data_IF_318004893981
#
_entry.id   IF_318004893981
#
_cell.length_a   1.000
_cell.length_b   1.000
_cell.length_c   1.000
_cell.angle_alpha   90.00
_cell.angle_beta   90.00
_cell.angle_gamma   90.00
#
_symmetry.space_group_name_H-M   'P 1'
#
loop_
_entity.id
_entity.type
_entity.pdbx_description
1 polymer ?
#
# COMPACT_ATOMS: atom_id res chain seq x y z
N UNK A 1 -14.85 14.84 12.88
CA UNK A 1 -15.84 13.76 12.27
C UNK A 1 -14.73 13.28 12.06
N UNK A 2 -14.72 11.77 12.06
CA UNK A 2 -14.25 10.95 11.60
C UNK A 2 -14.13 10.43 9.78
N UNK A 3 -12.99 11.02 9.40
CA UNK A 3 -12.90 10.07 7.88
C UNK A 3 -13.46 9.16 7.78
N UNK A 4 -14.40 8.81 6.29
CA UNK A 4 -15.51 8.14 6.45
C UNK A 4 -15.88 7.79 5.02
N UNK A 5 -16.21 7.02 4.51
CA UNK A 5 -16.46 6.52 3.40
C UNK A 5 -17.92 5.37 3.41
N UNK A 6 -18.58 6.36 2.71
CA UNK A 6 -20.30 5.65 2.64
C UNK A 6 -19.91 3.78 2.01
N UNK A 7 -19.41 4.02 1.11
CA UNK A 7 -19.51 2.55 -0.12
C UNK A 7 -17.82 1.97 0.03
N UNK A 8 -16.59 2.33 0.95
CA UNK A 8 -15.60 1.75 1.11
C UNK A 8 -15.55 1.28 2.48
N UNK A 9 -14.92 0.31 3.09
CA UNK A 9 -14.07 -0.43 4.14
C UNK A 9 -12.90 0.70 3.77
N UNK A 10 -12.24 0.86 5.03
CA UNK A 10 -11.06 1.64 5.74
C UNK A 10 -10.36 0.53 6.38
N UNK A 11 -9.33 0.63 6.70
CA UNK A 11 -8.76 -0.46 7.62
C UNK A 11 -7.14 0.28 8.06
N UNK A 12 -6.09 -0.64 7.94
CA UNK A 12 -5.10 -0.29 8.43
C UNK A 12 -4.23 1.05 7.69
N UNK A 13 -3.73 1.75 8.66
CA UNK A 13 -3.70 3.63 8.16
C UNK A 13 -1.79 3.39 8.91
N UNK A 14 -1.69 4.93 7.81
CA UNK A 14 0.01 5.00 8.19
C UNK A 14 -0.25 6.40 7.70
N UNK A 15 0.97 7.33 8.15
CA UNK A 15 0.94 8.65 8.21
C UNK A 15 2.63 9.42 7.76
N UNK A 16 2.65 10.49 6.87
CA UNK A 16 3.20 11.16 7.06
C UNK A 16 3.39 12.64 6.98
N UNK A 17 3.84 13.52 7.12
CA UNK A 17 3.62 15.49 7.15
C UNK A 17 4.88 15.64 6.18
N UNK A 18 4.35 16.68 5.19
CA UNK A 18 5.15 17.13 4.44
C UNK A 18 4.90 18.96 4.63
N UNK A 19 5.70 19.55 5.35
CA UNK A 19 4.93 21.15 6.11
C UNK A 19 4.45 21.09 6.98
N UNK A 20 3.22 21.74 6.98
CA UNK A 20 1.93 21.95 7.51
C UNK A 20 0.95 21.06 7.22
N UNK A 21 0.85 19.80 6.10
CA UNK A 21 0.26 18.68 5.36
C UNK A 21 0.21 17.65 6.41
N UNK A 22 -0.36 17.10 6.48
CA UNK A 22 -0.53 15.43 7.12
C UNK A 22 -0.74 15.12 5.83
N UNK A 23 -0.16 13.69 5.42
CA UNK A 23 -1.09 12.61 4.26
C UNK A 23 -1.31 11.42 5.39
N UNK A 24 -1.98 10.90 4.83
CA UNK A 24 -2.62 9.98 5.73
C UNK A 24 -3.54 8.58 4.49
N UNK A 25 -2.88 7.55 4.21
CA UNK A 25 -2.90 6.30 4.08
C UNK A 25 -3.89 5.64 4.20
N UNK A 26 -4.64 4.45 3.55
CA UNK A 26 -5.40 3.49 3.99
C UNK A 26 -5.58 2.90 3.22
N UNK A 27 -5.33 1.48 4.02
CA UNK A 27 -5.85 0.15 2.82
C UNK A 27 -7.85 0.51 2.91
N UNK A 28 -7.97 0.52 1.63
CA UNK A 28 -9.44 0.14 1.00
C UNK A 28 -9.84 -1.09 0.50
N UNK A 29 -11.39 -1.22 0.20
CA UNK A 29 -11.70 -1.99 -0.46
C UNK A 29 -13.37 -1.58 -1.00
N UNK A 30 -14.02 -2.31 -2.37
CA UNK A 30 -15.32 -1.48 -1.68
C UNK A 30 -16.47 -2.53 -1.26
N UNK A 31 -17.43 -2.20 -0.17
CA UNK A 31 -18.47 -2.72 0.53
C UNK A 31 -19.35 -3.49 -0.37
N UNK A 32 -19.35 -2.99 -1.94
CA UNK A 32 -20.31 -3.84 -2.63
C UNK A 32 -19.77 -5.21 -3.31
N UNK A 33 -18.31 -6.06 -2.89
CA UNK A 33 -18.24 -7.27 -2.51
C UNK A 33 -19.05 -8.04 -1.41
N UNK A 34 -19.82 -7.13 -0.64
CA UNK A 34 -20.67 -8.33 0.24
C UNK A 34 -20.04 -8.84 1.35
N UNK A 35 -19.06 -9.70 1.27
CA UNK A 35 -18.50 -10.25 2.00
C UNK A 35 -17.29 -9.65 2.80
N UNK A 36 -17.55 -8.86 4.08
CA UNK A 36 -16.06 -8.08 4.38
C UNK A 36 -14.60 -8.99 4.13
N UNK A 37 -14.63 -10.16 4.86
CA UNK A 37 -13.37 -11.19 4.31
C UNK A 37 -12.85 -10.89 3.13
N UNK A 38 -13.61 -10.86 2.14
CA UNK A 38 -13.21 -10.68 0.65
C UNK A 38 -12.13 -9.37 0.39
N UNK A 39 -12.28 -8.14 1.32
CA UNK A 39 -11.63 -7.12 1.27
C UNK A 39 -10.32 -7.16 1.04
N UNK A 40 -9.73 -8.21 1.81
CA UNK A 40 -8.66 -8.17 1.96
C UNK A 40 -7.45 -8.61 0.60
N UNK A 41 -8.20 -9.57 -0.15
CA UNK A 41 -7.57 -9.98 -1.51
C UNK A 41 -7.77 -8.03 -2.58
N UNK A 42 -8.84 -7.76 -2.29
CA UNK A 42 -9.43 -6.58 -2.74
C UNK A 42 -8.61 -5.27 -2.73
N UNK A 43 -7.85 -5.51 -1.71
CA UNK A 43 -7.38 -3.74 -1.38
C UNK A 43 -6.65 -3.10 -2.35
N UNK A 44 -6.69 -1.64 -2.19
CA UNK A 44 -6.32 -0.20 -2.91
C UNK A 44 -5.77 0.27 -2.19
N UNK A 45 -4.80 1.45 -1.94
CA UNK A 45 -4.33 2.03 -1.08
C UNK A 45 -5.32 3.83 -1.23
N UNK A 46 -5.83 4.51 -0.48
CA UNK A 46 -6.34 5.41 -0.86
C UNK A 46 -5.75 6.43 -0.29
N UNK A 47 -5.20 7.84 -0.65
CA UNK A 47 -4.92 8.97 0.31
C UNK A 47 -5.51 9.82 0.43
N UNK A 48 -5.53 10.53 2.09
CA UNK A 48 -6.51 11.98 2.31
C UNK A 48 -5.21 13.01 2.78
N UNK A 49 -5.50 14.08 2.78
CA UNK A 49 -4.76 15.40 3.30
C UNK A 49 -5.64 16.14 4.55
N UNK A 50 -4.68 16.59 5.47
CA UNK A 50 -5.16 17.37 6.60
C UNK A 50 -4.17 18.51 7.37
N UNK A 51 -4.75 19.44 7.97
CA UNK A 51 -3.39 20.53 8.46
C UNK A 51 -3.71 20.68 9.74
N UNK A 52 -4.75 19.86 10.47
CA UNK A 52 -5.05 19.47 11.96
C UNK A 52 -5.63 18.25 12.40
N UNK A 53 -5.14 17.07 11.54
CA UNK A 53 -5.50 15.62 11.71
C UNK A 53 -7.10 15.44 12.35
N UNK A 54 -7.91 16.22 11.80
CA UNK A 54 -9.12 16.05 12.31
C UNK A 54 -10.35 16.43 10.94
N UNK A 55 -9.81 17.42 10.47
CA UNK A 55 -10.52 17.56 8.97
C UNK A 55 -9.75 17.02 7.64
N UNK A 56 -10.33 16.36 7.36
CA UNK A 56 -9.70 15.48 5.87
C UNK A 56 -10.30 15.54 4.88
N UNK A 57 -9.53 16.02 3.38
CA UNK A 57 -9.50 16.18 2.11
C UNK A 57 -9.74 14.96 1.89
N UNK A 58 -10.36 14.06 0.81
CA UNK A 58 -9.98 12.93 -0.01
C UNK A 58 -9.25 12.73 -1.18
N UNK A 59 -8.54 12.89 -1.25
CA UNK A 59 -7.83 12.62 -2.59
C UNK A 59 -8.06 11.60 -3.71
N UNK A 60 -8.35 10.07 -3.47
CA UNK A 60 -8.67 9.01 -4.08
C UNK A 60 -7.74 7.91 -4.09
N UNK A 61 -8.01 7.16 -4.51
CA UNK A 61 -7.20 6.14 -4.72
C UNK A 61 -5.62 6.24 -5.41
N UNK A 62 -4.89 6.06 -4.53
CA UNK A 62 -3.15 6.59 -4.47
C UNK A 62 -2.23 5.42 -5.11
N UNK A 63 -2.58 4.31 -5.25
CA UNK A 63 -2.20 3.02 -5.40
C UNK A 63 -2.88 1.92 -5.33
N UNK A 64 -2.44 0.88 -6.03
CA UNK A 64 -3.24 -0.16 -6.55
C UNK A 64 -1.97 -1.41 -7.13
N UNK A 65 -3.22 -2.90 -7.26
CA UNK A 65 -1.59 -3.73 -7.66
C UNK A 65 -1.43 -3.43 -9.10
N UNK A 66 -0.29 -4.08 -9.67
CA UNK A 66 0.12 -4.17 -10.49
C UNK A 66 -0.83 -4.58 -11.79
N UNK A 67 -1.26 -3.54 -12.87
CA UNK A 67 -2.55 -4.41 -13.71
C UNK A 67 -1.86 -4.63 -15.30
N UNK A 68 -0.08 -4.45 -15.42
CA UNK A 68 0.30 -4.32 -16.95
C UNK A 68 0.56 -6.17 -17.53
N UNK A 69 0.31 -6.82 -16.73
CA UNK A 69 0.53 -7.94 -16.80
C UNK A 69 1.03 -8.79 -15.42
N UNK A 70 1.81 -9.92 -15.40
CA UNK A 70 1.84 -11.04 -14.57
C UNK A 70 3.17 -9.87 -14.01
N UNK A 71 3.00 -9.65 -12.85
CA UNK A 71 3.96 -9.02 -11.63
C UNK A 71 4.24 -9.56 -10.23
N UNK A 72 5.23 -9.46 -9.25
CA UNK A 72 5.03 -9.89 -8.22
C UNK A 72 3.90 -9.19 -7.30
N UNK A 73 3.86 -8.31 -7.04
CA UNK A 73 2.36 -7.39 -6.71
C UNK A 73 1.14 -6.97 -6.83
N UNK A 74 0.91 -8.13 -8.12
CA UNK A 74 -0.35 -8.17 -9.29
C UNK A 74 -1.82 -8.53 -8.68
N UNK A 75 -1.25 -9.22 -7.52
CA UNK A 75 -2.35 -9.80 -6.97
C UNK A 75 -3.24 -8.37 -5.41
N UNK A 76 -1.65 -8.04 -4.73
CA UNK A 76 -2.63 -7.33 -3.54
C UNK A 76 -1.21 -6.12 -3.53
N UNK A 77 -2.19 -5.00 -2.74
CA UNK A 77 -1.18 -3.60 -2.62
C UNK A 77 -1.38 -3.58 -0.86
N UNK A 78 -0.99 -4.00 0.04
CA UNK A 78 -1.19 -4.19 1.98
C UNK A 78 -0.40 -2.79 2.33
N UNK A 79 -0.38 -3.03 3.23
CA UNK A 79 -0.08 -2.28 4.48
C UNK A 79 1.17 -1.25 4.46
N UNK A 80 1.54 -0.12 4.61
CA UNK A 80 3.02 0.10 4.50
C UNK A 80 3.49 0.95 5.42
N UNK A 81 4.67 2.03 4.43
CA UNK A 81 4.64 3.04 5.13
C UNK A 81 5.90 3.80 4.72
N UNK A 82 5.41 5.70 4.66
CA UNK A 82 5.93 6.68 3.83
C UNK A 82 7.10 7.62 4.36
N UNK A 83 8.30 7.51 3.66
CA UNK A 83 9.57 8.29 4.41
C UNK A 83 10.08 9.28 3.13
N UNK A 84 10.53 9.77 3.62
CA UNK A 84 11.95 11.06 3.24
C UNK A 84 12.95 10.46 2.79
N UNK A 85 13.75 10.48 1.95
CA UNK A 85 14.69 10.01 1.81
C UNK A 85 15.66 11.81 1.41
N UNK A 86 17.07 11.31 1.85
CA UNK A 86 17.74 12.87 2.17
C UNK A 86 17.98 13.47 0.48
N UNK A 87 17.26 12.72 -0.40
CA UNK A 87 17.51 13.80 -1.46
C UNK A 87 15.89 14.48 -1.81
N UNK A 88 15.02 14.23 -0.74
CA UNK A 88 13.75 15.02 -0.90
C UNK A 88 12.56 14.22 -1.32
N UNK A 89 12.90 12.77 -2.24
CA UNK A 89 12.33 12.11 -2.73
C UNK A 89 10.95 11.11 -1.43
N UNK A 90 10.06 10.74 -1.85
CA UNK A 90 9.56 10.19 -1.11
C UNK A 90 9.08 8.80 -1.57
N UNK A 91 9.59 7.95 -0.57
CA UNK A 91 9.65 6.45 -0.94
C UNK A 91 7.78 5.67 0.33
N UNK A 92 7.70 4.91 -0.83
CA UNK A 92 6.51 4.05 -0.28
C UNK A 92 7.14 2.72 0.03
N UNK A 93 6.68 2.32 0.82
CA UNK A 93 7.55 0.54 1.27
C UNK A 93 6.11 -0.48 1.40
N UNK A 94 5.73 -0.93 0.55
CA UNK A 94 4.39 -1.74 1.37
C UNK A 94 4.42 -3.41 0.98
N UNK A 95 3.68 -3.87 1.57
CA UNK A 95 3.20 -5.27 1.21
C UNK A 95 2.75 -5.26 -0.23
N UNK A 96 3.23 -6.40 -0.98
CA UNK A 96 2.72 -7.16 -1.98
C UNK A 96 2.42 -8.38 -2.49
N UNK A 97 1.57 -9.38 -3.44
CA UNK A 97 1.41 -10.47 -3.33
C UNK A 97 0.77 -10.67 -4.71
N UNK A 98 1.51 -12.29 -5.33
CA UNK A 98 1.16 -12.41 -6.68
C UNK A 98 -0.01 -13.36 -6.88
N UNK A 99 -0.60 -12.99 -7.62
CA UNK A 99 -1.35 -14.49 -8.09
C UNK A 99 -0.77 -15.74 -8.75
N UNK A 100 0.21 -15.38 -9.25
CA UNK A 100 1.09 -16.81 -9.64
C UNK A 100 1.37 -17.66 -8.30
N UNK A 101 0.35 -16.81 -6.96
CA UNK A 101 0.92 -18.07 -5.90
C UNK A 101 -0.10 -18.14 -5.14
N UNK A 102 -1.13 -17.72 -5.28
CA UNK A 102 -2.11 -17.89 -4.81
C UNK A 102 -2.16 -16.76 -3.97
N UNK A 103 -1.90 -15.85 -4.20
CA UNK A 103 -1.51 -14.51 -3.00
C UNK A 103 -1.16 -14.60 -1.66
N UNK A 104 -0.23 -16.31 -1.33
CA UNK A 104 -0.03 -16.70 -0.36
C UNK A 104 1.52 -16.11 0.49
N UNK A 105 1.93 -15.94 -0.80
CA UNK A 105 3.52 -15.11 0.24
C UNK A 105 4.00 -13.73 -0.02
N UNK A 106 3.99 -13.17 1.14
CA UNK A 106 4.32 -11.78 1.26
C UNK A 106 5.73 -11.22 1.01
N UNK A 107 5.94 -10.26 0.18
CA UNK A 107 6.91 -9.37 0.26
C UNK A 107 6.86 -8.09 0.36
N UNK A 108 8.12 -7.18 0.26
CA UNK A 108 8.20 -5.78 0.70
C UNK A 108 8.38 -5.67 -0.76
N UNK A 109 7.12 -4.30 -1.10
CA UNK A 109 7.79 -3.82 -2.58
C UNK A 109 8.15 -1.81 -1.87
N UNK A 110 8.93 -1.45 -3.24
CA UNK A 110 8.71 0.07 -3.62
C UNK A 110 8.99 0.71 -4.42
N UNK A 111 8.37 1.55 -3.89
CA UNK A 111 7.49 3.14 -5.17
C UNK A 111 7.89 4.67 -4.54
N UNK A 112 8.37 5.02 -5.53
CA UNK A 112 8.49 6.67 -5.13
C UNK A 112 7.36 7.85 -5.80
N UNK A 113 7.57 8.37 -4.76
CA UNK A 113 6.80 9.43 -5.42
C UNK A 113 7.20 11.27 -5.31
N UNK A 114 7.20 12.23 -5.99
CA UNK A 114 7.68 13.82 -5.86
C UNK A 114 6.40 14.02 -5.05
N UNK A 115 5.26 14.06 -5.15
CA UNK A 115 3.77 14.16 -4.70
C UNK A 115 2.99 13.62 -3.53
N UNK A 116 3.52 12.60 -3.23
CA UNK A 116 2.99 11.75 -1.82
C UNK A 116 1.47 10.91 -2.42
N UNK A 117 0.93 10.98 -4.04
CA UNK A 117 0.13 10.48 -4.24
C UNK A 117 -0.22 9.97 -5.73
N UNK A 118 0.90 10.14 -6.73
CA UNK A 118 1.28 9.68 -7.46
C UNK A 118 2.89 8.72 -7.53
N UNK A 119 2.63 7.12 -7.43
CA UNK A 119 3.68 6.33 -6.94
C UNK A 119 4.12 5.85 -8.41
N UNK A 120 5.81 5.60 -8.32
CA UNK A 120 6.33 4.44 -9.44
C UNK A 120 6.95 4.27 -8.81
N UNK A 121 6.41 2.58 -8.98
CA UNK A 121 7.54 1.28 -8.98
C UNK A 121 8.66 1.36 -9.06
N UNK A 122 9.83 1.60 -7.71
CA UNK A 122 11.60 1.00 -8.38
C UNK A 122 11.93 -0.19 -8.84
N UNK A 123 11.99 0.42 -10.36
CA UNK A 123 12.27 -1.30 -11.24
C UNK A 123 11.47 -2.12 -11.24
N UNK A 124 11.15 -2.95 -10.93
CA UNK A 124 10.21 -4.23 -11.13
C UNK A 124 8.98 -3.78 -9.83
N UNK A 125 9.91 -2.89 -8.76
CA UNK A 125 9.08 -2.79 -7.69
C UNK A 125 9.34 -3.88 -6.19
N UNK A 126 10.50 -4.58 -6.71
CA UNK A 126 10.39 -5.77 -5.36
C UNK A 126 11.05 -5.26 -4.27
N UNK A 127 11.50 -4.96 -3.34
CA UNK A 127 12.52 -4.74 -2.61
C UNK A 127 13.04 -5.46 -1.84
N UNK A 128 12.24 -6.41 -1.02
CA UNK A 128 12.91 -7.73 -0.50
C UNK A 128 12.23 -9.36 -0.20
N UNK A 129 12.65 -9.70 -0.33
CA UNK A 129 11.63 -11.41 -0.96
C UNK A 129 12.16 -12.37 0.35
N UNK A 130 11.10 -12.89 -0.22
CA UNK A 130 11.91 -14.45 1.07
C UNK A 130 12.77 -15.34 0.67
N UNK A 131 14.24 -14.62 0.05
CA UNK A 131 15.26 -15.18 -0.18
C UNK A 131 16.36 -14.64 0.53
N UNK A 132 17.82 -15.31 0.49
CA UNK A 132 19.13 -15.24 1.30
C UNK A 132 19.57 -15.95 2.28
N UNK A 133 20.63 -15.87 2.82
CA UNK A 133 21.10 -16.32 3.31
C UNK A 133 20.47 -17.22 5.11
N UNK A 134 19.23 -16.64 4.96
CA UNK A 134 18.66 -16.76 6.45
C UNK A 134 17.06 -17.00 5.93
N UNK A 135 17.03 -17.46 4.80
CA UNK A 135 15.56 -17.80 4.23
C UNK A 135 15.79 -19.04 4.89
N UNK A 136 15.90 -20.43 4.91
CA UNK A 136 15.79 -21.41 5.51
C UNK A 136 15.25 -21.42 6.87
N UNK A 137 15.53 -20.47 7.88
CA UNK A 137 14.33 -19.97 9.10
C UNK A 137 13.39 -19.59 9.24
N UNK A 138 12.92 -19.39 8.14
CA UNK A 138 11.42 -18.69 7.94
C UNK A 138 10.84 -19.66 7.20
N UNK A 139 11.76 -20.30 5.93
CA UNK A 139 10.68 -21.37 5.44
C UNK A 139 10.75 -22.64 5.94
N UNK A 140 9.49 -23.20 6.69
CA UNK A 140 9.43 -24.54 6.75
C UNK A 140 8.85 -25.07 5.64
N UNK A 141 9.83 -26.15 5.62
CA UNK A 141 9.19 -27.18 4.02
C UNK A 141 8.20 -27.00 3.91
N UNK A 142 7.49 -26.35 2.76
CA UNK A 142 5.98 -26.75 1.98
C UNK A 142 6.34 -27.65 1.16
#
# INVERSE_FOLDING_TARGET
MSFKHKDLWFWDSWYVQDGDTWHGYFLQAPKSLIDPDARHLNATQRHAVSTDLVTWTDMGTTFEPHRGGAAWDDSTTWTGSVVRGDDGLWHLFYTGTTLAEDSLYQRIGHATSKDLHNWTRVGDGLALDLTGPNADCYEKDH
#
